data_IF_068550384682
#
_entry.id   IF_068550384682
#
_cell.length_a   1.000
_cell.length_b   1.000
_cell.length_c   1.000
_cell.angle_alpha   90.00
_cell.angle_beta   90.00
_cell.angle_gamma   90.00
#
_symmetry.space_group_name_H-M   'P 1'
#
loop_
_entity.id
_entity.type
_entity.pdbx_description
1 polymer ?
2 non-polymer ?
3 non-polymer ?
4 water ?
#
# COMPACT_ATOMS: atom_id res chain seq x y z
N UNK A 2 -24.70 1.02 -1.69
CA UNK A 2 -23.46 0.36 -1.15
C UNK A 2 -22.24 1.27 -1.30
N UNK A 3 -21.39 1.30 -0.29
CA UNK A 3 -20.21 2.11 -0.32
C UNK A 3 -18.99 1.22 -0.32
N UNK A 4 -17.87 1.74 -0.78
CA UNK A 4 -16.64 0.97 -0.79
C UNK A 4 -15.85 1.24 -2.06
N UNK A 5 -14.79 0.47 -2.27
CA UNK A 5 -13.82 0.72 -3.32
C UNK A 5 -13.26 -0.58 -3.85
N UNK A 6 -13.09 -0.64 -5.15
CA UNK A 6 -12.34 -1.71 -5.80
C UNK A 6 -11.24 -1.01 -6.57
N UNK A 7 -10.02 -1.53 -6.47
CA UNK A 7 -8.88 -0.89 -7.09
C UNK A 7 -8.00 -1.91 -7.73
N UNK A 8 -7.71 -1.67 -9.02
CA UNK A 8 -6.75 -2.44 -9.79
C UNK A 8 -5.47 -1.62 -9.90
N UNK A 9 -4.34 -2.28 -9.67
CA UNK A 9 -3.05 -1.64 -9.74
C UNK A 9 -2.15 -2.39 -10.73
N UNK A 10 -1.50 -1.63 -11.61
CA UNK A 10 -0.54 -2.18 -12.55
C UNK A 10 0.72 -1.41 -12.30
N UNK A 11 1.84 -2.11 -12.15
CA UNK A 11 3.08 -1.41 -11.88
C UNK A 11 4.27 -2.08 -12.51
N UNK A 12 5.26 -1.26 -12.84
CA UNK A 12 6.43 -1.77 -13.49
C UNK A 12 7.65 -1.01 -13.14
N UNK A 13 8.78 -1.69 -13.25
CA UNK A 13 9.93 -1.03 -13.80
C UNK A 13 11.17 -1.16 -12.98
N UNK A 14 11.03 -1.79 -11.84
CA UNK A 14 11.76 -3.02 -11.65
C UNK A 14 11.17 -3.97 -10.66
N UNK A 15 11.88 -4.26 -9.59
CA UNK A 15 11.83 -5.60 -9.10
C UNK A 15 10.45 -6.09 -8.76
N UNK A 16 9.53 -5.17 -8.47
CA UNK A 16 8.20 -5.57 -8.06
C UNK A 16 7.15 -5.34 -9.13
N UNK A 17 7.40 -5.87 -10.33
CA UNK A 17 6.49 -5.79 -11.49
C UNK A 17 5.28 -6.72 -11.34
N UNK A 18 4.11 -6.23 -11.71
CA UNK A 18 2.95 -7.07 -11.63
C UNK A 18 1.66 -6.32 -11.46
N UNK A 19 0.65 -6.99 -10.89
CA UNK A 19 -0.66 -6.42 -10.80
C UNK A 19 -1.38 -6.88 -9.56
N UNK A 20 -2.50 -6.22 -9.27
CA UNK A 20 -3.24 -6.49 -8.04
C UNK A 20 -4.67 -5.97 -8.09
N UNK A 21 -5.50 -6.58 -7.26
CA UNK A 21 -6.86 -6.18 -7.08
C UNK A 21 -7.16 -6.18 -5.57
N UNK A 22 -7.77 -5.10 -5.07
CA UNK A 22 -8.08 -4.94 -3.65
C UNK A 22 -9.42 -4.25 -3.49
N UNK A 23 -10.14 -4.66 -2.45
CA UNK A 23 -11.45 -4.14 -2.13
C UNK A 23 -11.47 -3.63 -0.71
N UNK A 24 -12.18 -2.52 -0.53
CA UNK A 24 -12.51 -2.04 0.80
C UNK A 24 -14.01 -2.12 0.94
N UNK A 25 -14.45 -2.90 1.94
CA UNK A 25 -15.87 -3.21 2.13
C UNK A 25 -16.39 -2.77 3.50
N UNK A 26 -17.14 -1.66 3.57
CA UNK A 26 -17.76 -1.29 4.86
C UNK A 26 -18.78 -2.31 5.36
N UNK A 27 -18.75 -2.58 6.66
CA UNK A 27 -19.83 -3.29 7.30
C UNK A 27 -20.55 -2.47 8.39
N UNK A 28 -19.96 -1.35 8.80
CA UNK A 28 -20.67 -0.36 9.59
C UNK A 28 -20.22 0.99 9.11
N UNK A 29 -21.19 1.90 8.93
CA UNK A 29 -20.95 3.15 8.27
C UNK A 29 -21.83 4.25 8.83
N UNK A 30 -21.21 5.18 9.54
CA UNK A 30 -21.88 6.34 10.12
C UNK A 30 -21.01 7.57 9.85
N UNK A 31 -21.58 8.77 9.99
CA UNK A 31 -20.80 10.00 9.88
C UNK A 31 -19.49 9.95 10.70
N UNK A 32 -19.57 9.46 11.94
CA UNK A 32 -18.41 9.53 12.83
C UNK A 32 -17.45 8.33 12.74
N UNK A 33 -17.96 7.16 12.43
CA UNK A 33 -17.13 5.96 12.41
C UNK A 33 -17.46 5.01 11.27
N UNK A 34 -16.42 4.50 10.63
CA UNK A 34 -16.52 3.51 9.60
C UNK A 34 -15.73 2.27 10.05
N UNK A 35 -16.36 1.10 9.94
CA UNK A 35 -15.68 -0.17 10.18
C UNK A 35 -15.75 -0.93 8.89
N UNK A 36 -14.62 -1.50 8.50
CA UNK A 36 -14.47 -2.06 7.18
C UNK A 36 -13.62 -3.29 7.21
N UNK A 37 -13.84 -4.16 6.20
CA UNK A 37 -12.95 -5.25 5.87
C UNK A 37 -12.23 -4.84 4.61
N UNK A 38 -10.99 -5.30 4.46
CA UNK A 38 -10.24 -5.12 3.24
C UNK A 38 -9.71 -6.48 2.79
N UNK A 39 -9.80 -6.75 1.49
CA UNK A 39 -9.35 -8.03 0.95
C UNK A 39 -8.80 -7.81 -0.45
N UNK A 40 -7.76 -8.54 -0.82
CA UNK A 40 -7.24 -8.49 -2.16
C UNK A 40 -6.09 -9.47 -2.39
N UNK A 41 -5.61 -9.50 -3.63
CA UNK A 41 -4.53 -10.38 -4.04
C UNK A 41 -3.72 -9.73 -5.11
N UNK A 42 -2.54 -10.29 -5.36
CA UNK A 42 -1.62 -9.71 -6.30
C UNK A 42 -0.64 -10.75 -6.81
N UNK A 43 -0.18 -10.57 -8.02
CA UNK A 43 0.90 -11.36 -8.57
C UNK A 43 2.02 -10.37 -8.85
N UNK A 44 3.01 -10.35 -7.98
CA UNK A 44 4.10 -9.35 -8.04
C UNK A 44 5.40 -10.02 -7.69
N UNK A 45 6.42 -9.70 -8.47
CA UNK A 45 7.74 -10.29 -8.32
C UNK A 45 7.69 -11.80 -8.31
N UNK A 46 6.94 -12.36 -9.26
CA UNK A 46 6.83 -13.82 -9.44
C UNK A 46 6.30 -14.58 -8.19
N UNK A 47 5.44 -13.92 -7.42
CA UNK A 47 4.79 -14.55 -6.27
C UNK A 47 3.32 -14.16 -6.21
N UNK A 48 2.49 -15.11 -5.78
CA UNK A 48 1.06 -14.88 -5.59
C UNK A 48 0.81 -14.65 -4.11
N UNK A 49 0.24 -13.50 -3.79
CA UNK A 49 0.03 -13.09 -2.41
C UNK A 49 -1.37 -12.56 -2.23
N UNK A 50 -2.00 -12.94 -1.11
CA UNK A 50 -3.38 -12.49 -0.80
C UNK A 50 -3.37 -11.89 0.59
N UNK A 51 -4.26 -10.94 0.80
CA UNK A 51 -4.25 -10.11 2.00
C UNK A 51 -5.67 -9.91 2.50
N UNK A 52 -5.82 -9.95 3.82
CA UNK A 52 -7.12 -9.82 4.48
C UNK A 52 -6.94 -9.01 5.75
N UNK A 53 -7.81 -8.03 5.91
CA UNK A 53 -7.68 -7.12 7.04
C UNK A 53 -8.99 -6.51 7.41
N UNK A 54 -8.93 -5.69 8.44
CA UNK A 54 -10.07 -4.95 8.91
C UNK A 54 -9.55 -3.80 9.76
N UNK A 55 -10.39 -2.80 9.93
CA UNK A 55 -10.02 -1.66 10.73
C UNK A 55 -11.20 -0.77 11.01
N UNK A 56 -10.95 0.29 11.77
CA UNK A 56 -11.95 1.34 12.00
C UNK A 56 -11.36 2.67 11.62
N UNK A 57 -12.24 3.59 11.21
CA UNK A 57 -11.90 4.97 10.97
C UNK A 57 -12.88 5.87 11.73
N UNK A 58 -12.36 6.86 12.42
CA UNK A 58 -13.18 7.74 13.22
C UNK A 58 -13.01 9.14 12.70
N UNK A 59 -14.12 9.86 12.50
CA UNK A 59 -14.01 11.19 11.92
C UNK A 59 -14.42 12.37 12.74
N UNK A 60 -13.56 13.39 12.72
CA UNK A 60 -13.91 14.78 13.06
C UNK A 60 -14.04 15.56 11.75
N UNK A 61 -14.92 16.60 11.67
CA UNK A 61 -14.95 17.40 10.43
C UNK A 61 -13.64 17.70 9.71
N UNK A 62 -12.54 17.83 10.46
CA UNK A 62 -11.27 18.25 9.92
C UNK A 62 -10.12 17.21 10.01
N UNK A 63 -10.34 16.07 10.66
CA UNK A 63 -9.35 14.99 10.60
C UNK A 63 -9.92 13.62 10.90
N UNK A 64 -9.12 12.59 10.70
CA UNK A 64 -9.56 11.23 10.90
C UNK A 64 -8.47 10.38 11.54
N UNK A 65 -8.84 9.63 12.57
CA UNK A 65 -7.97 8.63 13.15
C UNK A 65 -8.47 7.26 12.75
N UNK A 66 -7.53 6.37 12.46
CA UNK A 66 -7.87 5.04 11.99
C UNK A 66 -6.79 4.06 12.38
N UNK A 67 -7.21 2.81 12.59
CA UNK A 67 -6.26 1.71 12.83
C UNK A 67 -6.76 0.51 12.01
N UNK A 68 -5.86 -0.44 11.79
CA UNK A 68 -6.21 -1.63 11.04
C UNK A 68 -5.26 -2.77 11.37
N UNK A 69 -5.76 -4.00 11.13
CA UNK A 69 -4.97 -5.19 11.34
C UNK A 69 -5.09 -6.05 10.10
N UNK A 70 -3.98 -6.70 9.74
CA UNK A 70 -3.90 -7.46 8.50
C UNK A 70 -3.16 -8.77 8.70
N UNK A 71 -3.58 -9.73 7.87
CA UNK A 71 -2.81 -10.94 7.65
C UNK A 71 -2.38 -10.99 6.19
N UNK A 72 -1.10 -11.23 5.96
CA UNK A 72 -0.55 -11.29 4.62
C UNK A 72 -0.02 -12.69 4.41
N UNK A 73 -0.41 -13.27 3.28
CA UNK A 73 -0.08 -14.64 2.96
C UNK A 73 0.55 -14.69 1.59
N UNK A 74 1.86 -14.83 1.56
CA UNK A 74 2.59 -15.12 0.33
C UNK A 74 2.38 -16.60 0.07
N UNK A 75 1.50 -16.88 -0.89
CA UNK A 75 1.20 -18.29 -1.20
C UNK A 75 2.29 -18.98 -2.01
N UNK A 76 3.04 -18.26 -2.82
CA UNK A 76 4.09 -18.91 -3.63
C UNK A 76 5.14 -19.53 -2.72
N UNK A 77 5.52 -18.79 -1.69
CA UNK A 77 6.57 -19.21 -0.78
C UNK A 77 6.05 -19.67 0.56
N UNK A 78 4.75 -19.58 0.78
CA UNK A 78 4.15 -20.08 2.01
C UNK A 78 4.71 -19.30 3.22
N UNK A 79 4.63 -17.98 3.13
CA UNK A 79 5.11 -17.09 4.18
C UNK A 79 3.95 -16.27 4.68
N UNK A 80 3.93 -16.08 6.00
CA UNK A 80 2.80 -15.50 6.69
C UNK A 80 3.27 -14.36 7.56
N UNK A 81 2.46 -13.32 7.63
CA UNK A 81 2.84 -12.17 8.38
C UNK A 81 1.64 -11.39 8.93
N UNK A 82 1.86 -10.78 10.09
CA UNK A 82 0.90 -9.96 10.79
C UNK A 82 1.21 -8.52 10.45
N UNK A 83 0.15 -7.75 10.19
CA UNK A 83 0.30 -6.35 9.89
C UNK A 83 -0.61 -5.52 10.76
N UNK A 84 -0.07 -4.43 11.32
CA UNK A 84 -0.86 -3.45 12.04
C UNK A 84 -0.60 -2.07 11.46
N UNK A 85 -1.65 -1.24 11.40
CA UNK A 85 -1.54 0.08 10.82
C UNK A 85 -2.30 1.16 11.57
N UNK A 86 -1.81 2.39 11.43
CA UNK A 86 -2.42 3.57 12.02
C UNK A 86 -2.58 4.60 10.94
N UNK A 87 -3.58 5.46 11.10
CA UNK A 87 -3.92 6.45 10.09
C UNK A 87 -4.27 7.78 10.76
N UNK A 88 -3.80 8.85 10.15
CA UNK A 88 -4.19 10.21 10.49
C UNK A 88 -4.35 10.98 9.18
N UNK A 89 -5.60 11.21 8.79
CA UNK A 89 -5.92 11.84 7.51
C UNK A 89 -6.62 13.18 7.71
N UNK A 90 -6.41 14.09 6.76
CA UNK A 90 -7.06 15.38 6.71
C UNK A 90 -7.48 15.62 5.25
N UNK A 91 -8.05 16.77 4.96
CA UNK A 91 -8.22 17.23 3.58
C UNK A 91 -6.86 17.30 2.87
N UNK A 92 -6.76 16.64 1.73
CA UNK A 92 -5.59 16.71 0.86
C UNK A 92 -4.35 16.18 1.53
N UNK A 93 -4.51 15.40 2.60
CA UNK A 93 -3.36 14.92 3.36
C UNK A 93 -3.68 13.61 4.06
N UNK A 94 -2.81 12.62 3.85
CA UNK A 94 -2.94 11.31 4.48
C UNK A 94 -1.60 10.90 5.00
N UNK A 95 -1.59 10.48 6.26
CA UNK A 95 -0.39 9.96 6.85
C UNK A 95 -0.75 8.64 7.48
N UNK A 96 0.19 7.69 7.39
CA UNK A 96 -0.05 6.33 7.81
C UNK A 96 1.25 5.76 8.30
N UNK A 97 1.15 4.85 9.26
CA UNK A 97 2.29 4.14 9.79
C UNK A 97 1.85 2.71 9.84
N UNK A 98 2.77 1.82 9.46
CA UNK A 98 2.48 0.40 9.35
C UNK A 98 3.60 -0.41 9.99
N UNK A 99 3.22 -1.38 10.82
CA UNK A 99 4.14 -2.38 11.34
C UNK A 99 3.98 -3.71 10.62
N UNK A 100 5.08 -4.43 10.47
CA UNK A 100 5.10 -5.67 9.73
C UNK A 100 5.81 -6.68 10.61
N UNK A 101 5.06 -7.69 11.07
CA UNK A 101 5.52 -8.68 12.02
C UNK A 101 5.26 -10.06 11.45
N UNK A 102 6.32 -10.85 11.35
CA UNK A 102 6.21 -12.18 10.83
C UNK A 102 5.50 -13.18 11.76
N UNK A 103 4.93 -14.22 11.16
CA UNK A 103 4.24 -15.27 11.90
C UNK A 103 4.70 -16.63 11.45
N UNK A 104 5.72 -16.72 10.61
CA UNK A 104 6.12 -17.97 9.98
C UNK A 104 7.61 -17.99 10.09
N UNK A 105 8.18 -19.18 10.16
CA UNK A 105 9.59 -19.35 10.44
C UNK A 105 10.40 -19.47 9.18
N UNK A 106 11.68 -19.77 9.37
CA UNK A 106 12.57 -20.11 8.26
C UNK A 106 12.21 -21.40 7.51
N UNK A 107 12.48 -21.46 6.22
CA UNK A 107 12.29 -22.73 5.54
C UNK A 107 12.88 -22.58 4.17
N UNK A 108 13.07 -23.71 3.46
CA UNK A 108 13.65 -23.69 2.09
C UNK A 108 13.04 -22.59 1.24
N UNK A 109 13.89 -21.75 0.66
CA UNK A 109 13.46 -20.58 -0.12
C UNK A 109 12.81 -20.95 -1.46
N UNK A 110 11.81 -20.17 -1.83
CA UNK A 110 11.07 -20.37 -3.06
C UNK A 110 11.88 -20.00 -4.32
N UNK A 111 12.53 -18.84 -4.31
CA UNK A 111 13.26 -18.32 -5.48
C UNK A 111 14.79 -18.46 -5.43
N UNK A 112 15.39 -18.52 -4.24
CA UNK A 112 16.86 -18.53 -4.09
C UNK A 112 17.42 -19.90 -3.71
N UNK A 113 18.24 -20.48 -4.59
CA UNK A 113 18.84 -21.80 -4.34
C UNK A 113 19.84 -21.72 -3.19
N UNK A 114 19.85 -22.73 -2.32
CA UNK A 114 20.76 -22.84 -1.16
C UNK A 114 20.45 -21.86 0.00
N UNK A 115 19.27 -21.23 -0.02
CA UNK A 115 18.86 -20.31 1.05
C UNK A 115 17.57 -20.75 1.72
N UNK A 116 17.42 -20.31 2.96
CA UNK A 116 16.13 -20.32 3.66
C UNK A 116 15.58 -18.92 3.64
N UNK A 117 14.28 -18.80 3.83
CA UNK A 117 13.64 -17.50 3.79
C UNK A 117 12.52 -17.41 4.80
N UNK A 118 12.14 -16.18 5.11
CA UNK A 118 10.99 -15.86 5.97
C UNK A 118 10.74 -14.34 5.89
N UNK A 119 9.54 -13.87 6.29
CA UNK A 119 9.29 -12.43 6.28
C UNK A 119 10.26 -11.65 7.19
N UNK A 120 10.72 -10.50 6.71
CA UNK A 120 11.54 -9.59 7.48
C UNK A 120 10.63 -8.59 8.19
N UNK A 121 10.85 -8.41 9.49
CA UNK A 121 10.12 -7.46 10.28
C UNK A 121 10.54 -6.04 9.91
N UNK A 122 9.57 -5.13 9.94
CA UNK A 122 9.86 -3.75 9.73
C UNK A 122 8.63 -2.88 9.87
N UNK A 123 8.80 -1.64 9.43
CA UNK A 123 7.74 -0.67 9.45
C UNK A 123 7.92 0.27 8.31
N UNK A 124 6.89 1.06 8.05
CA UNK A 124 7.04 2.18 7.16
C UNK A 124 6.10 3.31 7.56
N UNK A 125 6.43 4.51 7.12
CA UNK A 125 5.64 5.70 7.34
C UNK A 125 5.32 6.26 5.97
N UNK A 126 4.05 6.55 5.73
CA UNK A 126 3.60 6.98 4.43
C UNK A 126 2.88 8.32 4.52
N UNK A 127 3.25 9.24 3.64
CA UNK A 127 2.55 10.49 3.44
C UNK A 127 2.09 10.59 2.00
N UNK A 128 0.86 11.04 1.83
CA UNK A 128 0.30 11.38 0.54
C UNK A 128 -0.39 12.73 0.67
N UNK A 129 -0.05 13.63 -0.27
CA UNK A 129 -0.52 15.03 -0.22
C UNK A 129 -0.94 15.46 -1.59
N UNK A 130 -1.95 16.32 -1.64
CA UNK A 130 -2.55 16.76 -2.90
C UNK A 130 -2.65 18.26 -2.90
N UNK A 131 -2.39 18.88 -4.04
CA UNK A 131 -2.45 20.34 -4.15
C UNK A 131 -3.88 20.79 -4.07
N UNK A 132 -4.24 21.55 -3.04
CA UNK A 132 -5.65 21.90 -2.81
C UNK A 132 -6.26 22.76 -3.90
N UNK A 133 -5.46 23.62 -4.49
CA UNK A 133 -5.86 24.42 -5.64
C UNK A 133 -5.97 23.57 -6.91
N UNK A 134 -5.14 22.55 -7.00
CA UNK A 134 -5.18 21.66 -8.13
C UNK A 134 -5.02 20.21 -7.64
N UNK A 135 -6.09 19.63 -7.08
CA UNK A 135 -5.93 18.35 -6.38
C UNK A 135 -5.59 17.10 -7.23
N UNK A 136 -5.71 17.16 -8.55
CA UNK A 136 -5.28 16.08 -9.41
C UNK A 136 -3.77 15.80 -9.35
N UNK A 137 -3.00 16.69 -8.73
CA UNK A 137 -1.57 16.51 -8.54
C UNK A 137 -1.29 16.10 -7.12
N UNK A 138 -0.67 14.94 -6.98
CA UNK A 138 -0.27 14.45 -5.68
C UNK A 138 1.20 14.10 -5.61
N UNK A 139 1.71 14.09 -4.39
CA UNK A 139 3.05 13.61 -4.14
C UNK A 139 3.01 12.64 -3.00
N UNK A 140 4.13 11.99 -2.78
CA UNK A 140 4.18 10.74 -2.11
C UNK A 140 5.51 10.56 -1.36
N UNK A 141 5.48 10.67 -0.04
CA UNK A 141 6.65 10.38 0.79
C UNK A 141 6.51 9.08 1.57
N UNK A 142 7.48 8.18 1.40
CA UNK A 142 7.54 6.97 2.19
C UNK A 142 8.91 6.81 2.82
N UNK A 143 8.95 6.42 4.09
CA UNK A 143 10.16 5.91 4.68
C UNK A 143 9.86 4.51 5.18
N UNK A 144 10.75 3.58 4.90
CA UNK A 144 10.53 2.21 5.29
C UNK A 144 11.86 1.68 5.81
N UNK A 145 11.75 0.77 6.79
CA UNK A 145 12.90 0.17 7.44
C UNK A 145 12.58 -1.29 7.71
N UNK A 146 13.52 -2.17 7.36
CA UNK A 146 13.39 -3.61 7.57
C UNK A 146 14.64 -4.12 8.28
N UNK A 147 14.51 -5.29 8.91
CA UNK A 147 15.54 -5.82 9.80
C UNK A 147 15.91 -7.25 9.45
N UNK A 148 17.19 -7.57 9.61
CA UNK A 148 17.72 -8.87 9.20
C UNK A 148 19.11 -8.73 8.61
N UNK A 149 19.93 -9.76 8.76
CA UNK A 149 21.27 -9.78 8.16
C UNK A 149 21.27 -9.74 6.64
N UNK A 150 20.28 -10.34 5.99
CA UNK A 150 20.22 -10.40 4.50
C UNK A 150 18.79 -10.24 3.99
N UNK A 151 18.35 -9.00 3.87
CA UNK A 151 17.00 -8.67 3.47
C UNK A 151 17.03 -8.19 2.02
N UNK A 152 15.94 -8.48 1.32
CA UNK A 152 15.74 -8.09 -0.05
C UNK A 152 14.68 -7.01 -0.07
N UNK A 153 15.10 -5.78 0.22
CA UNK A 153 14.21 -4.64 0.06
C UNK A 153 14.05 -4.18 -1.40
N UNK A 154 15.08 -4.40 -2.22
CA UNK A 154 15.12 -3.97 -3.64
C UNK A 154 15.06 -5.15 -4.58
N UNK A 155 15.93 -6.10 -4.36
CA UNK A 155 15.80 -7.40 -5.00
C UNK A 155 16.57 -8.44 -4.18
N UNK A 156 16.37 -9.71 -4.51
CA UNK A 156 17.01 -10.79 -3.77
C UNK A 156 18.41 -11.08 -4.26
N UNK A 157 18.82 -10.50 -5.39
CA UNK A 157 20.21 -10.72 -5.89
C UNK A 157 21.22 -9.83 -5.16
N UNK A 158 20.75 -8.75 -4.53
CA UNK A 158 21.59 -7.91 -3.67
C UNK A 158 20.94 -7.81 -2.29
N UNK A 159 21.36 -8.70 -1.40
CA UNK A 159 20.87 -8.74 -0.04
C UNK A 159 21.65 -7.74 0.83
N UNK A 160 20.96 -7.24 1.84
CA UNK A 160 21.39 -6.09 2.63
C UNK A 160 21.07 -6.24 4.11
N UNK A 161 21.90 -5.62 4.95
CA UNK A 161 21.74 -5.73 6.39
C UNK A 161 20.89 -4.56 6.91
N UNK A 162 19.76 -4.88 7.54
CA UNK A 162 18.78 -3.90 8.02
C UNK A 162 18.58 -2.72 7.06
N UNK A 163 17.99 -2.97 5.90
CA UNK A 163 17.85 -1.89 4.92
C UNK A 163 16.72 -0.91 5.23
N UNK A 164 16.96 0.37 4.93
CA UNK A 164 15.95 1.41 4.98
C UNK A 164 15.96 2.10 3.62
N UNK A 165 14.89 2.83 3.33
CA UNK A 165 14.78 3.51 2.04
C UNK A 165 13.75 4.61 2.11
N UNK A 166 13.93 5.59 1.22
CA UNK A 166 13.04 6.74 1.12
C UNK A 166 12.57 6.81 -0.33
N UNK A 167 11.31 7.20 -0.55
CA UNK A 167 10.65 7.16 -1.83
C UNK A 167 10.00 8.50 -2.00
N UNK A 168 10.24 9.09 -3.14
CA UNK A 168 9.50 10.26 -3.50
C UNK A 168 8.84 9.94 -4.80
N UNK A 169 7.59 10.31 -4.90
CA UNK A 169 6.86 10.11 -6.12
C UNK A 169 5.83 11.20 -6.36
N UNK A 170 5.46 11.33 -7.62
CA UNK A 170 4.38 12.19 -8.02
C UNK A 170 3.39 11.34 -8.80
N UNK A 171 2.14 11.79 -8.79
CA UNK A 171 1.09 11.10 -9.47
C UNK A 171 0.00 12.07 -9.91
N UNK A 172 -0.74 11.66 -10.92
CA UNK A 172 -1.66 12.50 -11.61
C UNK A 172 -2.98 11.72 -11.72
N UNK A 173 -4.09 12.41 -11.39
CA UNK A 173 -5.40 11.82 -11.36
C UNK A 173 -6.33 12.73 -12.16
N UNK A 174 -6.39 12.53 -13.51
CA UNK A 174 -7.22 13.40 -14.36
C UNK A 174 -8.69 13.26 -14.05
N UNK A 175 -9.13 12.03 -13.86
CA UNK A 175 -10.50 11.75 -13.42
C UNK A 175 -10.40 10.76 -12.25
N UNK A 176 -11.41 10.75 -11.38
CA UNK A 176 -11.31 9.89 -10.20
C UNK A 176 -10.98 8.45 -10.52
N UNK A 177 -11.46 7.97 -11.68
CA UNK A 177 -11.27 6.57 -12.11
C UNK A 177 -9.80 6.10 -12.28
N UNK A 178 -8.86 7.01 -12.57
CA UNK A 178 -7.51 6.62 -12.92
C UNK A 178 -6.47 7.51 -12.24
N UNK A 179 -5.41 6.89 -11.72
CA UNK A 179 -4.24 7.56 -11.24
C UNK A 179 -3.00 6.98 -11.92
N UNK A 180 -2.06 7.85 -12.31
CA UNK A 180 -0.77 7.41 -12.84
C UNK A 180 0.32 8.13 -12.03
N UNK A 181 1.44 7.44 -11.79
CA UNK A 181 2.55 8.05 -11.11
C UNK A 181 3.89 7.32 -11.26
N UNK A 182 4.92 7.93 -10.68
CA UNK A 182 6.28 7.47 -10.76
C UNK A 182 6.86 7.62 -9.38
N UNK A 183 7.56 6.59 -8.90
CA UNK A 183 8.14 6.59 -7.58
C UNK A 183 9.64 6.36 -7.70
N UNK A 184 10.41 7.32 -7.16
CA UNK A 184 11.83 7.16 -7.04
C UNK A 184 12.14 6.75 -5.60
N UNK A 185 13.03 5.78 -5.46
CA UNK A 185 13.43 5.29 -4.15
C UNK A 185 14.95 5.16 -4.03
N UNK A 186 15.44 5.42 -2.82
CA UNK A 186 16.85 5.44 -2.58
C UNK A 186 17.12 4.87 -1.19
N UNK A 187 18.10 3.97 -1.07
CA UNK A 187 18.57 3.52 0.24
C UNK A 187 19.95 2.90 0.25
N UNK A 188 20.48 2.83 1.45
CA UNK A 188 21.23 1.69 1.92
C UNK A 188 22.02 0.95 0.84
N UNK A 189 23.31 1.25 0.73
CA UNK A 189 24.18 0.63 -0.28
C UNK A 189 24.18 1.37 -1.61
N UNK A 190 23.77 2.62 -1.54
CA UNK A 190 23.26 3.36 -2.68
C UNK A 190 22.44 2.47 -3.60
N UNK A 191 21.29 2.04 -3.11
CA UNK A 191 20.31 1.39 -3.94
C UNK A 191 19.25 2.37 -4.39
N UNK A 192 18.93 2.27 -5.68
CA UNK A 192 18.00 3.16 -6.30
C UNK A 192 17.00 2.32 -7.07
N UNK A 193 15.74 2.78 -7.09
CA UNK A 193 14.78 2.41 -8.14
C UNK A 193 13.59 3.33 -8.35
N UNK A 194 12.84 2.91 -9.38
CA UNK A 194 11.77 3.60 -10.01
C UNK A 194 10.62 2.66 -10.17
N UNK A 195 9.44 3.09 -9.76
CA UNK A 195 8.26 2.30 -10.02
C UNK A 195 7.23 3.15 -10.74
N UNK A 196 6.80 2.68 -11.92
CA UNK A 196 5.75 3.35 -12.69
C UNK A 196 4.52 2.53 -12.39
N UNK A 197 3.40 3.21 -12.13
CA UNK A 197 2.21 2.48 -11.73
C UNK A 197 0.94 3.21 -12.16
N UNK A 198 -0.13 2.44 -12.31
CA UNK A 198 -1.42 2.93 -12.76
C UNK A 198 -2.48 2.25 -11.94
N UNK A 199 -3.37 3.04 -11.36
CA UNK A 199 -4.46 2.51 -10.57
C UNK A 199 -5.79 2.83 -11.22
N UNK A 200 -6.64 1.81 -11.38
CA UNK A 200 -8.06 2.03 -11.73
C UNK A 200 -8.88 1.89 -10.47
N UNK A 201 -9.68 2.92 -10.21
CA UNK A 201 -10.41 3.08 -8.97
C UNK A 201 -11.88 3.11 -9.30
N UNK A 202 -12.61 2.11 -8.82
CA UNK A 202 -14.06 2.14 -8.85
C UNK A 202 -14.69 2.42 -7.46
N UNK A 203 -15.50 3.47 -7.38
CA UNK A 203 -16.21 3.84 -6.17
C UNK A 203 -17.65 3.34 -6.13
N UNK A 204 -17.93 2.36 -5.26
CA UNK A 204 -19.29 1.80 -5.19
C UNK A 204 -20.39 2.84 -5.02
N UNK A 205 -20.14 3.91 -4.29
CA UNK A 205 -21.21 4.90 -4.06
C UNK A 205 -21.41 5.91 -5.22
N UNK A 206 -20.55 5.93 -6.23
CA UNK A 206 -20.58 6.96 -7.27
C UNK A 206 -21.21 6.42 -8.54
N UNK A 207 -22.11 7.21 -9.14
CA UNK A 207 -22.50 7.04 -10.55
C UNK A 207 -21.23 6.88 -11.42
N UNK A 208 -21.42 6.40 -12.64
CA UNK A 208 -20.33 6.34 -13.64
C UNK A 208 -19.84 7.75 -14.05
N UNK A 209 -20.74 8.62 -14.47
CA UNK A 209 -20.31 9.94 -14.92
C UNK A 209 -19.51 10.69 -13.85
N UNK A 210 -19.85 10.49 -12.58
CA UNK A 210 -19.11 11.15 -11.49
C UNK A 210 -17.64 10.73 -11.46
N UNK A 211 -17.40 9.47 -11.83
CA UNK A 211 -16.06 8.89 -11.79
C UNK A 211 -15.22 9.14 -13.00
N UNK A 212 -15.76 9.84 -14.01
CA UNK A 212 -14.98 10.19 -15.19
C UNK A 212 -14.99 11.67 -15.48
N UNK A 213 -15.14 12.47 -14.43
CA UNK A 213 -15.23 13.92 -14.56
C UNK A 213 -14.21 14.55 -13.61
N UNK A 214 -13.30 15.40 -14.15
CA UNK A 214 -12.27 15.98 -13.25
C UNK A 214 -12.86 16.81 -12.13
N UNK A 215 -14.09 17.27 -12.28
CA UNK A 215 -14.85 17.93 -11.22
C UNK A 215 -14.73 17.27 -9.84
N UNK A 216 -14.74 15.94 -9.85
CA UNK A 216 -14.89 15.18 -8.62
C UNK A 216 -13.57 14.71 -8.05
N UNK A 217 -12.46 15.02 -8.72
CA UNK A 217 -11.16 14.66 -8.15
C UNK A 217 -10.94 15.41 -6.84
N UNK A 218 -11.32 16.68 -6.84
CA UNK A 218 -11.22 17.50 -5.65
C UNK A 218 -11.81 16.78 -4.46
N UNK A 219 -12.98 16.21 -4.66
CA UNK A 219 -13.72 15.68 -3.57
C UNK A 219 -13.27 14.30 -3.10
N UNK A 220 -12.77 13.47 -4.02
CA UNK A 220 -12.03 12.27 -3.64
C UNK A 220 -10.86 12.59 -2.74
N UNK A 221 -10.24 13.76 -2.93
CA UNK A 221 -9.07 14.12 -2.12
C UNK A 221 -9.41 14.87 -0.82
N UNK A 222 -10.66 15.22 -0.59
CA UNK A 222 -11.06 15.77 0.68
C UNK A 222 -11.13 14.60 1.67
N UNK A 223 -11.22 14.92 2.94
CA UNK A 223 -11.35 13.91 3.95
C UNK A 223 -12.60 13.06 3.76
N UNK A 224 -13.72 13.69 3.39
CA UNK A 224 -14.97 12.96 3.23
C UNK A 224 -15.02 12.25 1.87
N UNK A 225 -14.35 12.86 0.90
CA UNK A 225 -13.93 12.14 -0.26
C UNK A 225 -13.31 10.82 0.04
N UNK A 226 -12.36 10.78 0.97
CA UNK A 226 -11.32 9.76 0.94
C UNK A 226 -11.62 8.63 1.88
N UNK A 227 -12.82 8.65 2.40
CA UNK A 227 -13.25 7.77 3.46
C UNK A 227 -13.16 6.26 3.13
N UNK A 228 -13.43 5.88 1.90
CA UNK A 228 -13.36 4.49 1.54
C UNK A 228 -12.07 4.12 0.84
N UNK A 229 -11.07 4.98 0.79
CA UNK A 229 -9.80 4.61 0.15
C UNK A 229 -9.20 3.41 0.85
N UNK A 230 -8.47 2.63 0.07
CA UNK A 230 -7.74 1.49 0.58
C UNK A 230 -6.72 1.89 1.60
N UNK A 231 -6.48 1.00 2.54
CA UNK A 231 -5.38 1.18 3.44
C UNK A 231 -4.06 1.29 2.67
N UNK A 232 -3.22 2.20 3.17
CA UNK A 232 -1.93 2.47 2.58
C UNK A 232 -0.82 1.65 3.22
N UNK A 233 -0.40 0.58 2.56
CA UNK A 233 0.61 -0.33 3.12
C UNK A 233 1.33 -0.99 1.99
N UNK A 234 2.38 -1.70 2.34
CA UNK A 234 3.01 -2.57 1.42
C UNK A 234 2.30 -3.88 1.67
N UNK A 235 1.54 -4.36 0.66
CA UNK A 235 0.91 -5.68 0.74
C UNK A 235 1.85 -6.81 0.24
N UNK A 236 3.03 -6.46 -0.22
CA UNK A 236 4.06 -7.44 -0.56
C UNK A 236 4.88 -7.71 0.66
N UNK A 237 5.16 -8.98 0.90
CA UNK A 237 5.95 -9.39 2.03
C UNK A 237 7.42 -9.29 1.62
N UNK A 238 8.14 -8.35 2.22
CA UNK A 238 9.59 -8.34 2.17
C UNK A 238 10.19 -9.53 2.95
N UNK A 239 11.08 -10.25 2.28
CA UNK A 239 11.70 -11.44 2.85
C UNK A 239 13.12 -11.19 3.23
N UNK A 240 13.60 -12.02 4.14
CA UNK A 240 15.02 -12.06 4.52
C UNK A 240 15.51 -13.48 4.29
N UNK A 241 16.83 -13.68 4.25
CA UNK A 241 17.39 -14.97 3.81
C UNK A 241 18.53 -15.39 4.70
N UNK A 242 18.76 -16.69 4.75
CA UNK A 242 19.67 -17.31 5.70
C UNK A 242 20.04 -18.70 5.17
#
# INVERSE_FOLDING_TARGET
QHYGTAEVNLQSGNNFDGSSLDFLLPFYDSEKMLAFGQVGARYIDSRFTANLGAGQRFFLPANMLGYNVFIDQDFSGDNTRLGIGGEYWRDYFKSSVNGYFRMSGWHESYNKKDYDERPANGFDIRFNGYLPSYPALGAKLIYEQYYGDNVALFNSDKLQSNPGAATVGVNYTPIPLVTMGIDYRHGTGNENDLLYSMQFRYQFDKSWSQQIEPQYVNELRTLSGSRYDLVQRNNNIILEYK
#
